data_IF_255300288758
#
_entry.id   IF_255300288758
#
_cell.length_a   1.000
_cell.length_b   1.000
_cell.length_c   1.000
_cell.angle_alpha   90.00
_cell.angle_beta   90.00
_cell.angle_gamma   90.00
#
_symmetry.space_group_name_H-M   'P 1'
#
loop_
_entity.id
_entity.type
_entity.pdbx_description
1 polymer ?
#
# COMPACT_ATOMS: atom_id res chain seq x y z
N UNK A 1 74.91 -70.61 -35.35
CA UNK A 1 74.93 -69.43 -36.62
C UNK A 1 73.26 -69.71 -36.98
N UNK A 2 72.65 -68.24 -37.11
CA UNK A 2 71.72 -68.45 -37.84
C UNK A 2 70.22 -68.04 -37.21
N UNK A 3 69.51 -67.54 -37.03
CA UNK A 3 68.83 -66.74 -35.87
C UNK A 3 67.12 -66.92 -36.49
N UNK A 4 66.42 -66.88 -35.69
CA UNK A 4 64.98 -67.40 -35.23
C UNK A 4 64.44 -65.50 -35.46
N UNK A 5 63.72 -65.34 -36.50
CA UNK A 5 63.20 -64.06 -36.62
C UNK A 5 62.25 -64.16 -35.78
N UNK A 6 61.21 -63.83 -34.59
CA UNK A 6 60.03 -63.42 -33.60
C UNK A 6 59.24 -62.53 -34.48
N UNK A 7 58.04 -62.63 -34.76
CA UNK A 7 57.06 -61.71 -35.27
C UNK A 7 56.43 -60.71 -34.44
N UNK A 8 56.75 -59.69 -34.18
CA UNK A 8 56.02 -58.46 -33.07
C UNK A 8 54.78 -58.54 -33.63
N UNK A 9 54.30 -58.70 -32.68
CA UNK A 9 52.12 -58.61 -32.44
C UNK A 9 51.72 -58.03 -31.01
N UNK A 10 52.60 -56.77 -30.44
CA UNK A 10 52.19 -56.36 -29.34
C UNK A 10 52.14 -54.24 -29.25
N UNK A 11 51.50 -53.88 -30.33
CA UNK A 11 51.49 -52.73 -29.89
C UNK A 11 50.32 -52.86 -31.25
N UNK A 12 48.99 -52.81 -30.68
CA UNK A 12 47.90 -52.56 -30.54
C UNK A 12 46.42 -51.89 -29.66
N UNK A 13 47.24 -52.56 -28.29
CA UNK A 13 46.32 -52.46 -27.42
C UNK A 13 46.13 -51.02 -26.61
N UNK A 14 47.39 -50.76 -26.63
CA UNK A 14 47.53 -49.16 -25.88
C UNK A 14 47.26 -48.05 -26.29
N UNK A 15 46.76 -47.81 -27.79
CA UNK A 15 46.19 -46.63 -27.77
C UNK A 15 44.51 -46.34 -27.78
N UNK A 16 43.75 -47.34 -27.42
CA UNK A 16 42.62 -46.88 -27.36
C UNK A 16 42.31 -46.65 -25.92
N UNK A 17 43.29 -47.25 -24.90
CA UNK A 17 42.60 -46.85 -23.87
C UNK A 17 42.73 -45.44 -22.84
N UNK A 18 43.18 -44.28 -23.70
CA UNK A 18 43.48 -43.03 -23.36
C UNK A 18 42.88 -42.13 -23.62
N UNK A 19 41.53 -42.34 -24.48
CA UNK A 19 40.67 -41.46 -24.86
C UNK A 19 39.68 -41.75 -23.96
N UNK A 20 39.18 -42.39 -23.21
CA UNK A 20 37.95 -42.47 -22.21
C UNK A 20 37.81 -42.29 -20.85
N UNK A 21 38.77 -41.74 -20.55
CA UNK A 21 39.18 -41.12 -19.39
C UNK A 21 39.09 -39.76 -19.31
N UNK A 22 38.52 -39.04 -19.81
CA UNK A 22 38.02 -37.41 -19.69
C UNK A 22 36.68 -37.13 -19.91
N UNK A 23 35.88 -37.88 -19.86
CA UNK A 23 34.46 -37.57 -19.80
C UNK A 23 33.77 -37.77 -18.08
N UNK A 24 34.42 -36.78 -17.34
CA UNK A 24 33.70 -36.57 -15.80
C UNK A 24 32.77 -35.76 -16.52
N UNK A 25 31.44 -36.26 -17.04
CA UNK A 25 30.46 -35.61 -17.41
C UNK A 25 29.41 -35.32 -15.90
N UNK A 26 29.91 -33.95 -15.90
CA UNK A 26 29.36 -33.18 -14.87
C UNK A 26 27.58 -33.38 -14.79
N UNK A 27 27.20 -34.42 -14.35
CA UNK A 27 25.53 -34.59 -14.59
C UNK A 27 25.15 -33.38 -13.16
N UNK A 28 24.94 -32.51 -13.77
CA UNK A 28 24.06 -31.79 -12.89
C UNK A 28 22.26 -32.57 -12.91
N UNK A 29 22.62 -32.53 -11.23
CA UNK A 29 20.81 -33.12 -11.23
C UNK A 29 19.58 -32.17 -11.77
N UNK A 30 19.05 -33.39 -12.78
CA UNK A 30 17.64 -32.00 -13.38
C UNK A 30 16.52 -32.16 -12.69
N UNK A 31 17.01 -31.75 -11.80
CA UNK A 31 16.10 -30.84 -10.94
C UNK A 31 14.53 -30.21 -11.60
N UNK A 32 14.07 -30.67 -12.96
CA UNK A 32 13.21 -29.76 -13.66
C UNK A 32 11.92 -30.06 -13.05
N UNK A 33 11.57 -30.62 -12.10
CA UNK A 33 10.52 -30.65 -11.46
C UNK A 33 9.55 -29.36 -10.25
N UNK A 34 10.36 -29.67 -9.56
CA UNK A 34 10.34 -29.06 -8.66
C UNK A 34 10.93 -27.60 -8.44
N UNK A 35 11.78 -27.31 -9.43
CA UNK A 35 11.97 -25.87 -10.03
C UNK A 35 10.88 -25.12 -10.35
N UNK A 36 9.94 -26.10 -11.29
CA UNK A 36 8.75 -25.93 -11.84
C UNK A 36 7.46 -25.43 -11.05
N UNK A 37 8.02 -26.36 -9.96
CA UNK A 37 6.53 -26.06 -8.58
C UNK A 37 7.04 -24.43 -7.70
N UNK A 38 8.21 -24.68 -7.91
CA UNK A 38 8.64 -23.31 -6.98
C UNK A 38 8.29 -22.16 -7.74
N UNK A 39 8.53 -22.50 -8.74
CA UNK A 39 8.66 -21.30 -10.15
C UNK A 39 6.85 -20.90 -9.80
N UNK A 40 5.72 -21.89 -10.10
CA UNK A 40 4.51 -21.56 -9.96
C UNK A 40 4.14 -21.11 -8.74
N UNK A 41 4.45 -21.69 -7.82
CA UNK A 41 4.08 -21.23 -6.05
C UNK A 41 4.28 -19.40 -5.69
N UNK A 42 5.63 -19.27 -6.51
CA UNK A 42 6.41 -17.93 -6.60
C UNK A 42 5.31 -16.90 -7.15
N UNK A 43 4.87 -17.07 -8.49
CA UNK A 43 4.40 -16.70 -9.22
C UNK A 43 2.66 -16.51 -8.89
N UNK A 44 2.61 -17.44 -8.32
CA UNK A 44 0.86 -17.63 -7.70
C UNK A 44 1.28 -16.48 -6.18
N UNK A 45 2.09 -16.69 -5.59
CA UNK A 45 2.08 -15.48 -4.65
C UNK A 45 1.92 -14.29 -5.09
N UNK A 46 3.20 -14.19 -5.81
CA UNK A 46 3.20 -12.46 -6.82
C UNK A 46 2.12 -12.29 -7.39
N UNK A 47 1.29 -12.81 -7.99
CA UNK A 47 -0.01 -12.68 -8.26
C UNK A 47 -1.12 -11.89 -7.49
N UNK A 48 -1.08 -13.30 -6.28
CA UNK A 48 -2.11 -12.61 -4.87
C UNK A 48 -1.91 -11.78 -4.48
N UNK A 49 -0.27 -11.35 -4.11
CA UNK A 49 0.05 -9.83 -3.36
C UNK A 49 -0.27 -8.45 -4.26
N UNK A 50 0.07 -8.72 -5.93
CA UNK A 50 -0.68 -8.07 -6.70
C UNK A 50 -1.83 -7.54 -6.53
N UNK A 51 -2.65 -8.56 -6.88
CA UNK A 51 -4.23 -8.78 -6.45
C UNK A 51 -4.72 -8.05 -5.40
N UNK A 52 -4.10 -8.04 -4.46
CA UNK A 52 -4.57 -7.63 -2.97
C UNK A 52 -3.72 -6.32 -2.64
N UNK A 53 -2.57 -6.02 -3.19
CA UNK A 53 -2.20 -4.47 -3.42
C UNK A 53 -3.25 -3.60 -4.26
N UNK A 54 -3.62 -4.27 -5.60
CA UNK A 54 -4.40 -3.48 -6.29
C UNK A 54 -6.06 -2.87 -5.58
N UNK A 55 -6.72 -4.45 -4.82
CA UNK A 55 -8.12 -4.46 -4.51
C UNK A 55 -8.11 -3.41 -3.16
N UNK A 56 -7.34 -4.16 -2.17
CA UNK A 56 -7.34 -4.20 -0.99
C UNK A 56 -7.77 -2.62 -0.65
N UNK A 57 -6.39 -1.71 -0.65
CA UNK A 57 -7.27 -0.44 -0.71
C UNK A 57 -9.13 0.15 -0.99
N UNK A 58 -9.00 0.11 -1.71
CA UNK A 58 -10.19 -0.10 -2.84
C UNK A 58 -11.51 -0.74 -1.91
N UNK A 59 -11.09 -1.92 -1.64
CA UNK A 59 -11.95 -2.55 -0.59
C UNK A 59 -12.39 -2.11 0.54
N UNK A 60 -11.26 -1.59 1.26
CA UNK A 60 -11.52 -1.22 2.99
C UNK A 60 -12.00 0.43 2.64
N UNK A 61 -12.00 0.56 1.81
CA UNK A 61 -12.56 2.29 1.90
C UNK A 61 -14.07 1.98 1.05
N UNK A 62 -14.83 0.84 0.32
CA UNK A 62 -15.85 0.79 0.46
C UNK A 62 -16.49 0.33 1.99
N UNK A 63 -15.87 -0.97 2.39
CA UNK A 63 -16.03 -1.20 3.81
C UNK A 63 -16.88 -0.43 5.20
N UNK A 64 -15.22 0.86 4.91
CA UNK A 64 -15.06 1.82 5.57
C UNK A 64 -16.84 2.85 5.60
N UNK A 65 -16.73 2.98 4.20
CA UNK A 65 -18.08 3.82 4.05
C UNK A 65 -19.05 2.93 4.17
N UNK A 66 -19.57 1.55 4.50
CA UNK A 66 -20.90 1.32 4.97
C UNK A 66 -21.17 1.18 6.51
N UNK A 67 -20.29 1.24 7.26
CA UNK A 67 -20.36 1.50 8.22
C UNK A 67 -20.45 3.18 8.91
N UNK A 68 -20.65 4.46 7.63
CA UNK A 68 -20.98 6.01 8.05
C UNK A 68 -22.88 5.56 7.63
N UNK A 69 -23.54 5.93 8.52
CA UNK A 69 -24.58 5.94 8.36
C UNK A 69 -25.52 6.44 7.51
N UNK A 70 -25.00 8.11 7.52
CA UNK A 70 -25.43 9.69 6.94
C UNK A 70 -24.06 9.90 6.60
N UNK A 71 -24.16 10.56 5.37
CA UNK A 71 -23.15 10.96 4.38
C UNK A 71 -23.09 12.57 4.96
N UNK A 72 -22.12 13.14 5.19
CA UNK A 72 -22.15 14.61 5.87
C UNK A 72 -22.52 15.60 5.08
N UNK A 73 -23.22 16.57 4.50
CA UNK A 73 -23.51 17.48 3.58
C UNK A 73 -22.51 18.50 4.20
N UNK A 74 -22.50 19.35 2.94
CA UNK A 74 -21.64 20.28 3.23
C UNK A 74 -22.12 21.52 3.48
N UNK A 75 -21.24 22.56 4.71
CA UNK A 75 -21.82 23.56 5.18
C UNK A 75 -22.74 24.83 4.25
N UNK A 76 -23.86 24.99 4.82
CA UNK A 76 -24.37 25.69 4.32
C UNK A 76 -24.10 27.07 3.93
N UNK A 77 -23.13 27.50 5.28
CA UNK A 77 -22.75 28.95 5.33
C UNK A 77 -21.19 28.76 5.67
N UNK A 78 -20.46 29.46 4.77
CA UNK A 78 -19.36 29.25 4.33
C UNK A 78 -18.68 29.96 5.79
N UNK A 79 -17.42 30.25 6.49
CA UNK A 79 -16.43 30.91 7.18
C UNK A 79 -16.34 31.74 6.49
N UNK A 80 -15.80 33.01 7.16
CA UNK A 80 -15.11 34.42 6.52
C UNK A 80 -13.80 33.94 6.55
N UNK A 81 -12.87 34.62 5.51
CA UNK A 81 -11.43 34.17 5.20
C UNK A 81 -10.62 34.22 6.43
N UNK A 82 -11.02 34.92 7.65
CA UNK A 82 -9.96 34.95 8.74
C UNK A 82 -10.46 33.74 9.49
N UNK A 83 -11.40 33.06 9.37
CA UNK A 83 -12.12 32.44 9.93
C UNK A 83 -10.84 30.85 9.83
N UNK A 84 -11.61 30.68 8.37
CA UNK A 84 -10.36 29.95 7.57
C UNK A 84 -9.31 29.79 8.08
N UNK A 85 -8.33 31.00 7.66
CA UNK A 85 -6.77 31.38 7.98
C UNK A 85 -6.44 30.77 9.31
N UNK A 86 -7.64 30.99 10.35
CA UNK A 86 -7.27 30.23 12.01
C UNK A 86 -7.63 29.12 12.01
N UNK A 87 -8.36 28.39 11.22
CA UNK A 87 -8.11 27.04 11.14
C UNK A 87 -7.06 26.22 10.84
N UNK A 88 -6.54 27.02 9.71
CA UNK A 88 -5.31 26.87 8.61
C UNK A 88 -4.45 26.73 9.56
N UNK A 89 -3.70 27.97 9.81
CA UNK A 89 -3.00 28.16 11.07
C UNK A 89 -2.93 27.21 12.38
N UNK A 90 -3.94 26.84 13.12
CA UNK A 90 -4.36 26.21 13.88
C UNK A 90 -3.66 24.95 13.92
N UNK A 91 -3.63 24.31 12.62
CA UNK A 91 -2.22 22.63 12.49
C UNK A 91 -1.38 23.42 11.62
N UNK A 92 -0.87 24.24 11.94
CA UNK A 92 0.41 24.71 11.53
C UNK A 92 0.25 24.92 9.67
N UNK A 93 -0.62 24.87 9.37
CA UNK A 93 -0.90 25.18 7.81
C UNK A 93 0.06 26.57 7.33
N UNK A 94 1.09 26.32 6.34
CA UNK A 94 1.29 27.88 5.77
C UNK A 94 0.64 28.00 4.80
N UNK A 95 0.92 29.37 3.98
CA UNK A 95 0.35 30.08 2.90
C UNK A 95 -1.09 29.65 2.52
N UNK A 96 -1.55 29.58 1.32
CA UNK A 96 -2.68 29.89 1.09
C UNK A 96 -3.58 28.27 1.29
N UNK A 97 -4.85 28.13 2.26
CA UNK A 97 -5.42 26.71 2.48
C UNK A 97 -5.42 26.07 1.21
N UNK A 98 -4.65 24.94 1.07
CA UNK A 98 -4.73 23.71 0.15
C UNK A 98 -5.15 22.27 0.77
N UNK A 99 -6.54 21.49 0.51
CA UNK A 99 -6.61 20.46 0.73
C UNK A 99 -6.77 19.93 -0.28
N UNK A 100 -5.51 18.70 -0.32
CA UNK A 100 -5.18 17.87 -1.12
C UNK A 100 -6.68 16.48 -1.74
N UNK A 101 -7.04 16.40 -2.98
CA UNK A 101 -8.17 15.28 -2.75
C UNK A 101 -7.71 14.02 -3.08
N UNK A 102 -8.14 12.93 -1.89
CA UNK A 102 -7.45 11.92 -1.64
C UNK A 102 -8.08 10.84 -1.94
N UNK A 103 -7.39 9.83 -2.84
CA UNK A 103 -8.10 8.18 -2.88
C UNK A 103 -7.49 7.34 -2.11
N UNK A 104 -7.89 6.00 -2.33
CA UNK A 104 -7.58 4.91 -1.14
C UNK A 104 -5.92 4.48 -1.26
N UNK A 105 -5.49 5.11 -2.17
CA UNK A 105 -3.86 4.39 -2.55
C UNK A 105 -3.41 5.53 -1.71
N UNK A 106 -3.81 6.77 -2.38
CA UNK A 106 -2.93 8.11 -2.11
C UNK A 106 -3.03 8.53 -0.45
N UNK A 107 -3.82 8.13 -0.12
CA UNK A 107 -4.42 7.82 1.50
C UNK A 107 -3.11 6.73 2.13
N UNK A 108 -1.82 6.34 1.62
CA UNK A 108 -1.89 4.79 2.40
C UNK A 108 -0.38 5.68 2.85
N UNK A 109 0.26 6.97 2.45
CA UNK A 109 1.46 7.49 2.99
C UNK A 109 0.80 7.78 4.31
N UNK A 110 -0.40 8.39 4.79
CA UNK A 110 -0.59 9.11 5.65
C UNK A 110 -1.03 7.91 6.94
N UNK A 111 -1.52 6.72 6.74
CA UNK A 111 -1.74 5.42 7.86
C UNK A 111 -0.28 4.43 7.93
N UNK A 112 0.68 4.96 7.25
CA UNK A 112 2.05 3.84 7.02
C UNK A 112 3.27 4.86 8.36
N UNK A 113 2.93 6.60 8.02
CA UNK A 113 3.90 7.14 8.54
C UNK A 113 3.32 7.80 9.70
N UNK A 114 5.04 8.04 10.11
CA UNK A 114 4.97 8.85 11.65
C UNK A 114 5.11 10.07 11.49
N UNK A 115 5.55 10.86 10.16
CA UNK A 115 5.91 11.91 10.06
C UNK A 115 4.58 13.23 9.69
N UNK A 116 4.90 14.01 10.17
CA UNK A 116 3.94 15.47 10.35
C UNK A 116 2.98 15.27 9.49
N UNK A 117 1.69 15.29 9.36
CA UNK A 117 0.54 15.19 8.83
C UNK A 117 0.11 16.26 7.85
N UNK A 118 0.12 16.35 6.58
CA UNK A 118 -0.67 17.74 5.82
C UNK A 118 -1.52 18.28 6.22
N UNK A 119 -1.29 19.39 6.52
CA UNK A 119 -2.13 19.89 7.26
C UNK A 119 -3.93 20.37 6.64
N UNK A 120 -3.97 19.68 5.58
CA UNK A 120 -5.53 19.50 4.96
C UNK A 120 -5.94 17.88 4.87
N UNK A 121 -5.05 17.70 5.18
CA UNK A 121 -5.49 16.15 5.94
C UNK A 121 -5.82 15.93 7.21
N UNK A 122 -5.19 16.52 8.05
CA UNK A 122 -5.60 16.54 9.18
C UNK A 122 -6.85 17.29 9.64
N UNK A 123 -7.14 18.31 9.00
CA UNK A 123 -8.30 19.18 9.21
C UNK A 123 -9.69 18.35 8.46
N UNK A 124 -9.45 17.75 7.79
CA UNK A 124 -10.48 16.93 6.85
C UNK A 124 -10.83 15.63 7.67
N UNK A 125 -9.75 14.92 8.56
CA UNK A 125 -9.82 13.92 9.46
C UNK A 125 -10.68 14.18 10.51
N UNK A 126 -10.67 15.77 11.18
CA UNK A 126 -10.99 15.82 12.23
C UNK A 126 -12.59 16.04 12.01
N UNK A 127 -13.37 16.80 10.84
CA UNK A 127 -14.03 16.95 10.40
C UNK A 127 -14.90 15.48 9.98
N UNK A 128 -14.05 14.67 9.77
CA UNK A 128 -14.84 13.17 9.40
C UNK A 128 -14.53 12.48 10.34
N UNK A 129 -13.72 12.75 11.65
CA UNK A 129 -13.74 11.52 12.91
C UNK A 129 -15.28 12.49 13.91
N UNK A 130 -15.20 13.90 13.68
CA UNK A 130 -15.83 14.54 14.51
C UNK A 130 -17.60 14.41 14.32
N UNK A 131 -17.50 14.47 12.92
CA UNK A 131 -19.25 13.56 12.08
C UNK A 131 -19.36 12.14 12.70
N UNK A 132 -18.43 11.36 12.98
CA UNK A 132 -18.72 10.04 13.42
C UNK A 132 -18.51 10.18 14.91
N UNK A 133 -18.00 11.21 15.89
CA UNK A 133 -18.49 10.59 17.19
C UNK A 133 -19.61 11.61 17.37
N UNK A 134 -20.52 12.00 16.56
CA UNK A 134 -21.48 12.72 16.47
C UNK A 134 -23.11 11.68 16.12
N UNK A 135 -22.84 10.62 14.96
CA UNK A 135 -23.51 9.77 14.56
C UNK A 135 -23.02 8.38 14.98
N UNK A 136 -22.70 8.09 16.08
CA UNK A 136 -22.17 7.23 16.75
C UNK A 136 -22.88 5.39 16.31
N UNK A 137 -21.73 4.50 15.69
CA UNK A 137 -22.40 3.36 15.68
C UNK A 137 -21.22 2.66 15.72
N UNK A 138 -19.65 2.76 15.78
CA UNK A 138 -18.35 2.04 15.52
C UNK A 138 -18.13 1.03 16.60
N UNK A 139 -18.13 -0.41 16.53
CA UNK A 139 -17.97 -1.28 17.34
C UNK A 139 -16.26 -1.68 17.42
N UNK A 140 -16.16 -0.05 17.87
CA UNK A 140 -14.70 -0.43 18.51
C UNK A 140 -13.39 0.17 17.63
N UNK A 141 -12.65 0.74 18.16
CA UNK A 141 -11.16 1.47 17.52
C UNK A 141 -10.94 1.14 16.52
N UNK A 142 -11.06 -0.03 15.74
CA UNK A 142 -10.30 -0.17 14.77
C UNK A 142 -11.45 0.26 13.58
N UNK A 143 -12.63 -0.04 13.31
CA UNK A 143 -13.94 0.66 12.73
C UNK A 143 -13.77 1.75 12.99
N UNK A 144 -13.64 2.64 13.87
CA UNK A 144 -13.72 4.37 14.19
C UNK A 144 -12.87 4.31 12.92
N UNK A 145 -11.10 3.74 13.08
CA UNK A 145 -10.08 4.44 12.36
C UNK A 145 -10.48 4.39 10.53
N UNK A 146 -11.05 3.09 10.59
CA UNK A 146 -11.53 3.00 8.82
C UNK A 146 -12.44 3.54 8.73
N UNK A 147 -13.32 3.90 9.39
CA UNK A 147 -14.92 4.29 8.65
C UNK A 147 -14.33 6.40 8.80
N UNK A 148 -13.39 6.30 9.31
CA UNK A 148 -13.01 7.62 9.66
C UNK A 148 -11.65 7.73 8.22
N UNK A 149 -10.80 7.07 7.76
CA UNK A 149 -9.97 7.46 6.85
C UNK A 149 -11.12 7.29 5.70
N UNK A 150 -12.01 6.20 5.38
CA UNK A 150 -12.22 6.43 4.28
C UNK A 150 -13.88 8.06 4.56
N UNK A 151 -14.05 7.84 5.41
CA UNK A 151 -15.11 9.59 5.11
C UNK A 151 -14.10 10.75 4.97
N UNK A 152 -12.74 10.63 5.69
CA UNK A 152 -11.92 11.67 4.82
C UNK A 152 -11.40 11.48 3.58
N UNK A 153 -11.61 10.68 2.61
CA UNK A 153 -11.05 10.65 1.31
C UNK A 153 -12.78 10.93 1.21
N UNK A 154 -13.16 10.59 1.30
CA UNK A 154 -14.78 10.98 1.07
C UNK A 154 -15.04 12.55 0.76
N UNK A 155 -14.89 13.04 1.75
CA UNK A 155 -14.58 14.46 2.26
C UNK A 155 -14.23 15.40 1.04
N UNK A 156 -12.61 14.54 1.23
CA UNK A 156 -11.79 15.54 0.30
C UNK A 156 -11.65 15.50 -1.57
N UNK A 157 -13.01 14.20 -1.41
CA UNK A 157 -13.06 14.03 -3.42
C UNK A 157 -14.18 14.82 -3.67
N UNK A 158 -15.09 15.22 -2.40
CA UNK A 158 -16.76 15.71 -3.31
C UNK A 158 -16.90 17.49 -2.64
N UNK A 159 -15.83 17.60 -1.69
CA UNK A 159 -16.32 18.92 -0.90
C UNK A 159 -14.64 19.67 -1.60
N UNK A 160 -15.22 21.34 -1.55
CA UNK A 160 -13.62 22.12 -1.68
C UNK A 160 -13.39 22.29 -0.40
N UNK A 161 -12.00 23.20 -0.42
CA UNK A 161 -11.12 23.49 1.04
C UNK A 161 -11.70 24.52 1.78
N UNK A 162 -12.87 25.10 1.11
CA UNK A 162 -13.38 25.95 1.81
C UNK A 162 -14.26 25.65 2.61
N UNK A 163 -15.01 24.70 1.85
CA UNK A 163 -16.32 24.02 2.61
C UNK A 163 -15.78 23.81 4.12
N UNK A 164 -14.41 22.45 3.65
CA UNK A 164 -14.13 21.31 4.93
C UNK A 164 -13.11 22.63 5.88
N UNK A 165 -12.84 23.62 5.82
CA UNK A 165 -12.77 24.40 6.70
C UNK A 165 -13.89 25.32 6.99
N UNK A 166 -14.44 25.44 6.47
CA UNK A 166 -15.87 26.21 7.21
C UNK A 166 -16.28 24.99 7.96
N UNK A 167 -16.65 23.81 7.65
CA UNK A 167 -16.71 22.84 8.88
C UNK A 167 -16.55 22.70 9.88
N UNK A 168 -14.47 23.02 9.34
CA UNK A 168 -13.92 22.53 10.78
C UNK A 168 -14.41 23.89 12.06
N UNK A 169 -14.44 25.36 11.54
CA UNK A 169 -14.46 26.33 12.03
C UNK A 169 -15.58 26.39 12.64
N UNK A 170 -16.96 25.26 12.87
CA UNK A 170 -17.79 25.42 13.45
C UNK A 170 -17.66 24.36 14.57
N UNK A 171 -16.89 23.90 14.76
CA UNK A 171 -16.63 22.65 15.59
C UNK A 171 -16.21 23.82 16.89
N UNK A 172 -14.99 23.95 15.95
CA UNK A 172 -13.85 25.16 16.96
C UNK A 172 -15.35 26.63 17.88
N UNK A 173 -15.83 26.79 17.40
CA UNK A 173 -16.82 27.58 17.32
C UNK A 173 -17.44 27.06 19.00
N UNK A 174 -18.55 25.86 18.64
CA UNK A 174 -18.83 25.11 19.34
C UNK A 174 -18.09 24.53 20.69
N UNK A 175 -16.95 24.23 20.36
CA UNK A 175 -15.92 23.86 21.76
C UNK A 175 -15.82 24.96 22.28
N UNK A 176 -15.81 26.21 22.14
CA UNK A 176 -15.59 27.38 22.77
C UNK A 176 -17.03 27.74 23.47
N UNK A 177 -17.95 27.73 23.27
CA UNK A 177 -19.62 27.95 23.62
C UNK A 177 -19.07 26.63 25.38
N UNK A 178 -18.85 25.61 24.78
CA UNK A 178 -19.15 24.70 26.12
C UNK A 178 -18.04 24.75 27.27
N UNK A 179 -17.21 26.02 27.13
CA UNK A 179 -16.40 25.98 28.50
C UNK A 179 -16.53 27.60 29.30
#
# INVERSE_FOLDING_TARGET
MMAATSIDKCSAIDATRSANQAQTVLILPKSTNMAKLLVRLALGLLATTALLAMTGPLALYWIGLEAVKTMPSPPATMATAEQQAAIWSGVRGQGDPFIPKLNPYSFLPYVASTAPQDPGVLISWQVASTHLLEHRRYRGMFWWHLSGAALTIWITRNWSSEQILSAASRFKARGSASR
#
